data_IF_917140849107
#
_entry.id   IF_917140849107
#
_cell.length_a   1.000
_cell.length_b   1.000
_cell.length_c   1.000
_cell.angle_alpha   90.00
_cell.angle_beta   90.00
_cell.angle_gamma   90.00
#
_symmetry.space_group_name_H-M   'P 1'
#
loop_
_entity.id
_entity.type
_entity.pdbx_description
1 polymer ?
#
# COMPACT_ATOMS: atom_id res chain seq x y z
N UNK A 1 3.20 1.64 -15.73
CA UNK A 1 3.65 2.38 -17.23
C UNK A 1 4.35 3.63 -16.81
N UNK A 2 5.78 3.95 -17.69
CA UNK A 2 6.58 4.17 -17.68
C UNK A 2 5.91 6.18 -17.70
N UNK A 3 4.98 6.16 -18.14
CA UNK A 3 4.45 7.70 -18.28
C UNK A 3 2.98 7.93 -17.10
N UNK A 4 2.31 6.86 -15.86
CA UNK A 4 2.29 7.51 -14.77
C UNK A 4 2.92 8.30 -13.77
N UNK A 5 2.39 9.32 -13.41
CA UNK A 5 2.93 10.10 -12.46
C UNK A 5 3.85 9.44 -11.20
N UNK A 6 3.32 8.60 -10.81
CA UNK A 6 3.72 7.36 -9.71
C UNK A 6 5.42 7.03 -9.99
N UNK A 7 5.11 6.44 -11.54
CA UNK A 7 6.41 6.06 -12.07
C UNK A 7 7.77 7.12 -12.23
N UNK A 8 6.99 7.93 -13.05
CA UNK A 8 7.81 9.23 -13.42
C UNK A 8 8.54 9.84 -12.42
N UNK A 9 7.69 10.01 -11.35
CA UNK A 9 8.56 10.16 -10.00
C UNK A 9 9.59 9.50 -9.35
N UNK A 10 9.10 8.19 -8.98
CA UNK A 10 9.93 7.57 -8.48
C UNK A 10 11.21 7.31 -9.24
N UNK A 11 11.26 7.26 -10.79
CA UNK A 11 12.69 6.79 -11.72
C UNK A 11 13.13 8.21 -11.73
N UNK A 12 12.47 9.04 -11.73
CA UNK A 12 13.37 10.58 -11.59
C UNK A 12 14.02 11.04 -10.42
N UNK A 13 13.32 10.40 -8.89
CA UNK A 13 14.34 10.43 -7.85
C UNK A 13 15.45 9.74 -8.14
N UNK A 14 14.77 8.26 -8.41
CA UNK A 14 16.39 7.41 -8.41
C UNK A 14 17.46 7.76 -9.33
N UNK A 15 17.24 8.30 -10.57
CA UNK A 15 18.93 8.99 -11.03
C UNK A 15 18.70 10.09 -10.60
N UNK A 16 18.03 10.98 -9.90
CA UNK A 16 18.88 11.79 -8.99
C UNK A 16 19.45 11.17 -7.96
N UNK A 17 19.52 10.48 -7.42
CA UNK A 17 19.85 9.59 -6.48
C UNK A 17 21.00 8.70 -7.02
N UNK A 18 21.36 8.39 -8.08
CA UNK A 18 21.94 7.33 -8.61
C UNK A 18 22.07 6.36 -8.46
N UNK A 19 20.88 6.51 -8.65
CA UNK A 19 20.04 4.45 -7.96
C UNK A 19 20.40 4.09 -9.26
N UNK A 20 20.61 2.39 -9.58
CA UNK A 20 20.52 1.83 -10.57
C UNK A 20 18.87 1.30 -10.59
N UNK A 21 18.35 1.50 -12.28
CA UNK A 21 17.19 1.46 -12.67
C UNK A 21 16.87 -0.19 -13.39
N UNK A 22 16.41 -0.79 -13.02
CA UNK A 22 16.12 -2.15 -13.91
C UNK A 22 14.45 -2.14 -14.04
N UNK A 23 13.95 -2.51 -15.41
CA UNK A 23 12.69 -2.49 -15.77
C UNK A 23 12.62 -3.90 -16.47
N UNK A 24 11.00 -4.12 -15.89
CA UNK A 24 10.89 -5.49 -16.15
C UNK A 24 10.31 -5.78 -17.64
N UNK A 25 10.70 -6.77 -18.16
CA UNK A 25 10.30 -6.89 -20.06
C UNK A 25 8.89 -7.21 -20.08
N UNK A 26 8.18 -7.67 -19.06
CA UNK A 26 6.68 -7.59 -19.00
C UNK A 26 5.89 -8.94 -17.73
N UNK A 27 4.72 -8.28 -17.81
CA UNK A 27 3.90 -9.03 -16.98
C UNK A 27 4.20 -10.11 -16.13
N UNK A 28 4.40 -11.20 -17.06
CA UNK A 28 4.57 -12.37 -17.12
C UNK A 28 6.20 -12.94 -16.43
N UNK A 29 7.52 -11.94 -16.81
CA UNK A 29 8.41 -12.41 -16.43
C UNK A 29 8.83 -11.93 -15.42
N UNK A 30 7.85 -11.07 -14.57
CA UNK A 30 8.22 -10.25 -13.41
C UNK A 30 8.88 -11.21 -12.12
N UNK A 31 8.61 -12.23 -12.03
CA UNK A 31 9.08 -13.18 -11.34
C UNK A 31 10.54 -13.63 -11.46
N UNK A 32 10.79 -13.94 -12.64
CA UNK A 32 12.20 -14.23 -13.10
C UNK A 32 12.95 -13.08 -12.99
N UNK A 33 12.85 -11.66 -13.78
CA UNK A 33 13.55 -10.76 -13.45
C UNK A 33 13.98 -10.61 -11.77
N UNK A 34 12.71 -10.95 -11.33
CA UNK A 34 13.63 -10.35 -9.19
C UNK A 34 14.28 -11.12 -8.91
N UNK A 35 14.35 -12.90 -8.91
CA UNK A 35 14.72 -13.15 -8.94
C UNK A 35 16.43 -13.28 -9.27
N UNK A 36 16.70 -12.72 -10.66
CA UNK A 36 17.65 -12.40 -11.33
C UNK A 36 18.36 -11.26 -10.96
N UNK A 37 18.09 -10.60 -11.21
CA UNK A 37 18.28 -8.51 -10.72
C UNK A 37 18.72 -8.45 -9.07
N UNK A 38 17.84 -9.09 -8.34
CA UNK A 38 17.56 -9.35 -6.98
C UNK A 38 17.77 -7.70 -6.37
N UNK A 39 16.37 -7.15 -7.01
CA UNK A 39 16.80 -5.42 -6.38
C UNK A 39 16.49 -5.79 -4.67
N UNK A 40 16.97 -4.18 -4.26
CA UNK A 40 16.14 -3.83 -2.94
C UNK A 40 15.52 -2.99 -2.66
N UNK A 41 14.50 -2.56 -3.61
CA UNK A 41 13.13 -1.54 -3.90
C UNK A 41 12.32 -1.89 -5.60
N UNK A 42 11.40 -2.78 -5.02
CA UNK A 42 10.18 -2.63 -6.01
C UNK A 42 8.90 -2.27 -6.37
N UNK A 43 9.26 -0.97 -7.20
CA UNK A 43 7.80 -0.65 -7.23
C UNK A 43 6.81 -0.66 -7.92
N UNK A 44 5.45 -1.19 -7.12
CA UNK A 44 4.10 -1.79 -7.89
C UNK A 44 2.80 -1.41 -7.44
N UNK A 45 2.05 -1.99 -7.91
CA UNK A 45 0.44 -1.73 -7.31
C UNK A 45 0.32 -3.04 -6.81
N UNK A 46 -0.98 -3.05 -6.13
CA UNK A 46 -1.39 -3.90 -5.10
C UNK A 46 -2.04 -4.91 -6.14
N UNK A 47 -2.51 -4.57 -7.28
CA UNK A 47 -2.82 -6.18 -7.97
C UNK A 47 -1.71 -6.65 -8.18
N UNK A 48 -0.37 -6.78 -8.44
CA UNK A 48 1.05 -7.38 -8.83
C UNK A 48 1.22 -8.29 -7.56
N UNK A 49 0.94 -7.62 -5.98
CA UNK A 49 1.07 -8.12 -5.04
C UNK A 49 0.06 -9.08 -4.86
N UNK A 50 -0.86 -9.05 -5.01
CA UNK A 50 -2.40 -9.76 -5.29
C UNK A 50 -1.70 -11.10 -5.72
N UNK A 51 -1.27 -10.89 -7.45
CA UNK A 51 -0.89 -12.19 -8.06
C UNK A 51 0.40 -13.28 -7.83
N UNK A 52 1.35 -12.19 -6.52
CA UNK A 52 2.40 -13.07 -6.24
C UNK A 52 1.66 -13.76 -4.96
N UNK A 53 0.91 -13.31 -4.29
CA UNK A 53 0.21 -13.86 -2.96
C UNK A 53 -0.78 -15.04 -3.68
N UNK A 54 -1.54 -14.96 -4.65
CA UNK A 54 -2.25 -15.89 -5.46
C UNK A 54 -1.13 -16.74 -5.95
N UNK A 55 -0.01 -16.84 -6.50
CA UNK A 55 0.89 -18.18 -6.71
C UNK A 55 1.56 -18.31 -5.67
N UNK A 56 1.96 -17.90 -4.48
CA UNK A 56 2.40 -18.56 -2.90
C UNK A 56 1.09 -19.00 -2.59
N UNK A 57 -0.41 -18.80 -2.32
CA UNK A 57 -1.25 -19.76 -2.02
C UNK A 57 -1.49 -21.33 -2.65
N UNK A 58 -1.46 -20.90 -4.16
CA UNK A 58 -1.82 -22.12 -4.83
C UNK A 58 -0.39 -23.01 -5.16
N UNK A 59 0.55 -22.46 -4.97
CA UNK A 59 1.78 -23.36 -4.74
C UNK A 59 1.54 -24.24 -3.40
N UNK A 60 1.29 -23.62 -2.00
CA UNK A 60 0.62 -24.32 -1.24
C UNK A 60 -0.34 -25.07 -1.15
N UNK A 61 -1.44 -25.22 -1.79
CA UNK A 61 -2.39 -25.92 -2.31
C UNK A 61 -2.00 -27.02 -3.13
N UNK A 62 -0.84 -26.97 -3.62
CA UNK A 62 -0.39 -28.17 -4.03
C UNK A 62 0.48 -28.92 -3.46
N UNK A 63 0.78 -28.91 -2.29
CA UNK A 63 1.46 -29.50 -1.39
C UNK A 63 0.77 -30.43 -0.70
N UNK A 64 1.16 -32.06 -0.07
CA UNK A 64 0.41 -32.91 0.31
C UNK A 64 1.48 -33.29 1.81
N UNK A 65 0.50 -34.11 2.40
CA UNK A 65 1.00 -34.83 3.79
C UNK A 65 1.26 -33.34 4.60
N UNK A 66 2.43 -33.78 5.32
CA UNK A 66 3.83 -33.12 6.11
C UNK A 66 4.05 -31.69 5.58
N UNK A 67 4.18 -31.53 4.24
CA UNK A 67 4.39 -30.26 3.88
C UNK A 67 2.93 -29.18 3.90
N UNK A 68 1.95 -29.94 3.72
CA UNK A 68 0.82 -29.18 3.22
C UNK A 68 0.63 -28.41 4.91
N UNK A 69 0.42 -29.44 5.90
CA UNK A 69 0.15 -28.85 7.50
C UNK A 69 0.98 -27.72 7.82
N UNK A 70 2.41 -27.79 7.54
CA UNK A 70 3.12 -26.65 8.05
C UNK A 70 2.92 -25.62 6.93
N UNK A 71 2.50 -25.42 5.68
CA UNK A 71 2.23 -23.94 5.04
C UNK A 71 1.07 -23.92 5.77
N UNK A 72 0.13 -24.63 6.08
CA UNK A 72 -1.37 -24.17 6.25
C UNK A 72 -1.07 -23.28 7.74
N UNK A 73 -0.13 -23.92 8.83
CA UNK A 73 0.30 -23.64 10.14
C UNK A 73 1.19 -22.03 10.16
N UNK A 74 2.28 -22.22 8.92
CA UNK A 74 2.84 -20.48 8.90
C UNK A 74 1.53 -19.59 8.34
N UNK A 75 1.05 -19.83 7.25
CA UNK A 75 -0.66 -19.07 6.94
C UNK A 75 -1.16 -18.93 8.29
N UNK A 76 -1.62 -19.35 9.07
CA UNK A 76 -2.25 -19.10 10.07
C UNK A 76 -1.52 -18.35 10.95
N UNK A 77 -0.18 -18.20 11.95
CA UNK A 77 0.95 -17.51 12.09
C UNK A 77 0.57 -16.00 11.15
N UNK A 78 0.86 -16.03 9.76
CA UNK A 78 1.15 -14.55 9.20
C UNK A 78 -0.48 -14.00 9.46
N UNK A 79 -1.38 -14.72 9.24
CA UNK A 79 -3.10 -13.92 9.88
C UNK A 79 -3.08 -13.47 10.67
N UNK A 80 -2.23 -13.80 12.24
CA UNK A 80 -2.47 -13.03 13.07
C UNK A 80 -1.05 -12.14 13.53
N UNK A 81 0.04 -11.77 12.83
CA UNK A 81 0.84 -10.97 12.76
C UNK A 81 0.12 -9.98 13.09
N UNK A 82 1.29 -9.06 14.72
CA UNK A 82 1.05 -7.87 14.92
C UNK A 82 2.39 -7.27 14.82
N UNK A 83 2.14 -6.05 14.61
CA UNK A 83 3.78 -5.19 14.24
C UNK A 83 3.78 -4.55 15.84
N UNK A 84 5.29 -4.27 16.48
CA UNK A 84 5.89 -3.54 17.41
C UNK A 84 5.25 -4.73 18.44
N UNK A 85 6.31 -5.45 18.59
CA UNK A 85 6.43 -6.43 20.08
C UNK A 85 5.07 -7.04 20.35
N UNK A 86 3.82 -6.68 20.11
CA UNK A 86 3.00 -7.05 20.47
C UNK A 86 2.47 -8.36 20.85
N UNK A 87 3.14 -8.94 19.66
CA UNK A 87 3.17 -10.88 19.91
C UNK A 87 3.78 -11.50 20.94
N UNK A 88 2.98 -12.66 21.51
CA UNK A 88 3.34 -13.27 23.07
C UNK A 88 4.78 -14.33 22.24
N UNK A 89 5.36 -14.59 23.50
CA UNK A 89 6.65 -15.23 23.49
C UNK A 89 6.74 -16.44 22.51
N UNK A 90 5.63 -16.94 22.85
CA UNK A 90 5.27 -18.41 22.13
C UNK A 90 5.15 -17.95 20.39
N UNK A 91 4.14 -16.87 20.07
CA UNK A 91 4.46 -16.60 18.89
C UNK A 91 5.45 -16.43 18.31
N UNK A 92 6.27 -15.55 18.65
CA UNK A 92 8.07 -15.10 18.42
C UNK A 92 8.73 -16.87 18.40
N UNK A 93 8.33 -17.80 19.28
CA UNK A 93 9.60 -18.93 18.61
C UNK A 93 8.40 -19.62 17.62
N UNK A 94 7.01 -19.19 17.31
CA UNK A 94 6.21 -20.03 16.51
C UNK A 94 6.97 -19.20 14.93
N UNK A 95 6.90 -17.67 14.94
CA UNK A 95 6.90 -17.87 13.51
C UNK A 95 8.62 -17.77 13.20
N UNK A 96 9.35 -17.36 14.15
CA UNK A 96 10.87 -17.88 13.77
C UNK A 96 10.87 -19.79 13.04
N UNK A 97 10.04 -20.70 13.38
CA UNK A 97 10.27 -21.72 12.92
C UNK A 97 9.52 -21.78 11.33
N UNK A 98 8.20 -20.62 11.03
CA UNK A 98 7.48 -20.39 9.94
C UNK A 98 8.70 -19.68 8.92
N UNK A 99 8.94 -18.69 9.36
CA UNK A 99 10.12 -18.30 8.86
C UNK A 99 11.11 -18.65 8.28
N UNK A 100 11.97 -19.94 8.97
CA UNK A 100 12.91 -20.59 8.80
C UNK A 100 12.13 -21.76 7.34
N UNK A 101 10.74 -21.94 7.90
CA UNK A 101 10.70 -23.26 6.82
C UNK A 101 9.80 -22.68 5.59
N UNK A 102 9.26 -21.83 5.46
CA UNK A 102 8.16 -20.93 4.53
C UNK A 102 8.44 -19.74 3.80
N UNK A 103 8.58 -19.01 5.45
CA UNK A 103 8.88 -17.24 4.42
C UNK A 103 10.07 -17.03 4.05
N UNK A 104 10.95 -17.76 4.46
CA UNK A 104 12.65 -17.55 3.29
C UNK A 104 12.26 -17.68 2.24
N UNK A 105 11.60 -18.88 1.78
CA UNK A 105 11.36 -19.27 0.28
C UNK A 105 10.54 -18.21 -0.34
N UNK A 106 9.14 -17.24 -0.06
CA UNK A 106 8.99 -16.72 -0.34
C UNK A 106 9.63 -15.21 -0.78
N UNK A 107 10.30 -14.61 0.12
CA UNK A 107 11.71 -13.99 0.02
C UNK A 107 12.65 -14.41 -1.59
N UNK A 108 12.99 -15.88 -1.32
CA UNK A 108 13.75 -16.21 -2.17
C UNK A 108 13.02 -15.83 -3.17
N UNK A 109 11.73 -15.98 -3.63
CA UNK A 109 10.70 -15.99 -4.87
C UNK A 109 10.49 -14.72 -5.37
N UNK A 110 11.08 -13.39 -4.59
CA UNK A 110 11.28 -12.03 -4.80
C UNK A 110 12.36 -11.66 -5.37
N UNK A 111 13.30 -12.57 -5.40
CA UNK A 111 14.99 -11.92 -5.75
C UNK A 111 15.71 -12.87 -3.78
N UNK A 112 15.35 -12.28 -2.80
CA UNK A 112 15.99 -12.85 -1.55
C UNK A 112 16.69 -11.27 -0.97
N UNK A 113 16.62 -10.22 -1.62
CA UNK A 113 17.02 -9.10 -1.55
C UNK A 113 16.66 -7.69 -1.04
N UNK A 114 15.30 -8.18 -1.19
CA UNK A 114 14.13 -7.17 -1.19
C UNK A 114 14.05 -6.06 0.65
N UNK A 115 14.47 -5.05 -0.01
CA UNK A 115 14.16 -4.34 1.51
C UNK A 115 12.89 -3.52 1.32
N UNK A 116 12.13 -3.34 0.69
CA UNK A 116 10.62 -2.79 0.43
C UNK A 116 9.86 -3.14 -0.66
N UNK A 117 8.80 -3.20 -0.59
CA UNK A 117 8.11 -2.75 -1.86
C UNK A 117 7.38 -1.57 -2.07
N UNK A 118 7.43 -0.78 -2.71
CA UNK A 118 6.68 0.75 -2.96
C UNK A 118 4.95 0.36 -3.68
N UNK A 119 4.34 0.99 -2.58
CA UNK A 119 2.96 0.35 -2.91
C UNK A 119 1.95 1.73 -3.51
N UNK A 120 1.41 1.99 -4.54
CA UNK A 120 0.75 3.18 -4.78
C UNK A 120 -0.47 3.01 -6.30
N UNK A 121 -1.03 3.90 -5.88
CA UNK A 121 -2.19 4.13 -7.36
C UNK A 121 -3.72 3.23 -6.75
N UNK A 122 -3.65 2.56 -5.71
CA UNK A 122 -4.74 1.73 -5.03
C UNK A 122 -4.20 1.38 -3.79
N UNK A 123 -5.93 1.01 -3.23
CA UNK A 123 -5.55 0.55 -1.74
C UNK A 123 -4.93 -1.30 -1.63
N UNK A 124 -4.12 -1.46 -0.72
CA UNK A 124 -3.85 -2.47 -0.28
C UNK A 124 -4.75 -3.24 0.05
N UNK A 125 -4.99 -4.22 -0.17
CA UNK A 125 -6.02 -5.53 1.25
C UNK A 125 -4.75 -5.56 2.45
N UNK A 126 -5.26 -5.06 3.51
CA UNK A 126 -4.57 -4.76 4.63
C UNK A 126 -4.52 -6.67 5.47
N UNK A 127 -5.24 -7.03 4.93
CA UNK A 127 -5.02 -8.96 5.37
C UNK A 127 -3.23 -9.24 4.32
N UNK A 128 -3.73 -9.01 3.01
CA UNK A 128 -2.27 -9.01 2.16
C UNK A 128 -0.92 -7.97 2.90
N UNK A 129 -1.38 -7.05 3.21
CA UNK A 129 -0.38 -6.13 3.69
C UNK A 129 0.54 -6.97 5.01
N UNK A 130 -0.53 -7.68 6.18
CA UNK A 130 0.00 -8.08 7.26
C UNK A 130 0.64 -9.75 6.90
N UNK A 131 0.07 -10.34 6.25
CA UNK A 131 0.84 -11.47 5.34
C UNK A 131 2.51 -11.61 5.16
N UNK A 132 2.29 -10.59 4.03
CA UNK A 132 4.06 -10.14 3.74
C UNK A 132 4.68 -9.16 4.48
N UNK A 133 4.14 -8.77 5.26
CA UNK A 133 5.31 -7.95 6.72
C UNK A 133 5.32 -9.33 7.59
N UNK A 134 4.45 -10.29 8.03
CA UNK A 134 4.79 -11.25 8.73
C UNK A 134 5.88 -12.04 7.84
N UNK A 135 6.04 -12.40 6.65
CA UNK A 135 7.51 -12.91 6.07
C UNK A 135 8.53 -11.87 5.92
N UNK A 136 8.65 -11.06 6.19
CA UNK A 136 9.75 -9.68 6.57
C UNK A 136 9.66 -9.23 4.78
N UNK A 137 8.60 -9.55 4.36
CA UNK A 137 8.44 -8.57 2.81
C UNK A 137 7.34 -7.01 3.49
N UNK A 138 8.45 -5.97 3.28
CA UNK A 138 7.83 -4.98 3.81
C UNK A 138 7.46 -4.42 2.50
N UNK A 139 5.86 -3.78 2.59
CA UNK A 139 5.19 -3.11 1.94
C UNK A 139 4.96 -2.42 2.59
N UNK A 140 5.42 -1.08 2.09
CA UNK A 140 4.86 0.53 1.80
C UNK A 140 3.74 1.50 1.18
N UNK A 141 2.88 1.24 1.83
CA UNK A 141 1.27 1.60 0.80
C UNK A 141 1.75 3.59 1.12
N UNK A 142 1.59 4.64 -0.15
CA UNK A 142 1.33 5.31 -0.28
C UNK A 142 0.36 5.86 -0.93
N UNK A 143 -0.18 6.72 -0.45
CA UNK A 143 -1.26 8.02 -1.07
C UNK A 143 -1.25 9.32 -1.72
N UNK A 144 -1.56 9.34 -2.84
CA UNK A 144 -1.93 10.80 -3.85
C UNK A 144 -2.53 10.38 -4.90
N UNK A 145 -1.96 12.04 -5.71
CA UNK A 145 -2.63 11.97 -6.87
C UNK A 145 -1.93 12.43 -8.23
N UNK A 146 -2.30 12.51 -9.28
CA UNK A 146 -1.70 13.32 -10.47
C UNK A 146 -1.49 14.74 -10.27
N UNK A 147 -2.89 15.19 -9.85
CA UNK A 147 -2.63 16.46 -9.11
C UNK A 147 -1.92 17.06 -8.07
N UNK A 148 -1.31 15.82 -7.24
CA UNK A 148 -0.50 16.43 -6.02
C UNK A 148 0.95 15.58 -6.13
N UNK A 149 1.36 16.01 -7.30
CA UNK A 149 2.86 15.12 -7.66
C UNK A 149 3.05 14.19 -7.26
N UNK A 150 2.34 13.49 -6.92
CA UNK A 150 1.99 12.11 -6.25
C UNK A 150 1.91 11.40 -4.76
N UNK A 151 2.97 12.18 -4.37
CA UNK A 151 2.95 11.87 -2.72
C UNK A 151 2.20 12.77 -2.19
N UNK A 152 1.19 12.56 -0.94
CA UNK A 152 0.53 13.34 0.28
C UNK A 152 1.38 12.52 1.32
N UNK A 153 0.70 11.15 1.90
CA UNK A 153 1.79 10.76 2.76
C UNK A 153 1.56 9.50 2.34
N UNK A 154 3.03 8.67 3.15
CA UNK A 154 3.32 7.57 2.92
C UNK A 154 3.98 6.56 3.69
N UNK A 155 3.35 4.99 4.06
CA UNK A 155 4.01 4.25 5.23
C UNK A 155 5.82 4.78 5.16
N UNK A 156 6.56 4.52 5.99
CA UNK A 156 7.90 4.48 5.74
C UNK A 156 8.67 3.61 6.75
N UNK A 157 10.04 3.19 6.41
CA UNK A 157 10.34 2.19 6.75
C UNK A 157 10.28 1.96 8.81
N UNK A 158 10.42 0.66 9.56
CA UNK A 158 10.65 1.04 10.71
C UNK A 158 9.02 0.86 11.40
N UNK A 159 8.79 -0.25 11.98
CA UNK A 159 7.74 -0.59 13.01
C UNK A 159 6.85 0.40 13.49
N UNK A 160 7.68 1.44 13.82
CA UNK A 160 6.74 2.63 14.21
C UNK A 160 5.99 3.84 13.07
N UNK A 161 6.57 3.56 12.02
CA UNK A 161 6.14 4.36 10.77
C UNK A 161 5.38 3.32 9.82
N UNK A 162 4.68 2.15 10.20
CA UNK A 162 3.90 1.34 9.80
C UNK A 162 2.31 1.27 10.24
N UNK A 163 1.50 1.66 9.95
CA UNK A 163 0.37 0.83 10.11
C UNK A 163 -0.33 0.06 8.80
N UNK A 164 -0.80 -1.24 9.45
CA UNK A 164 -1.70 -1.96 7.84
C UNK A 164 -2.97 -1.28 8.20
N UNK A 165 -2.98 -0.88 6.90
CA UNK A 165 -4.44 -0.43 5.99
C UNK A 165 -4.55 0.87 6.29
N UNK A 166 -3.72 1.75 6.56
CA UNK A 166 -2.77 2.95 6.14
C UNK A 166 -2.08 3.08 4.93
N UNK A 167 -2.19 4.60 4.57
CA UNK A 167 -1.31 5.12 3.77
C UNK A 167 0.14 5.89 4.27
N UNK A 168 -0.47 5.63 5.91
CA UNK A 168 1.03 6.23 6.29
C UNK A 168 0.94 7.78 6.96
N UNK A 169 2.17 8.47 7.57
CA UNK A 169 2.17 9.70 7.73
C UNK A 169 2.23 10.54 6.81
N UNK A 170 1.46 11.96 6.76
CA UNK A 170 1.60 12.72 5.12
C UNK A 170 3.51 13.12 5.61
N UNK A 171 3.29 13.88 4.44
CA UNK A 171 5.25 13.96 4.10
C UNK A 171 5.34 15.55 4.43
N UNK A 172 6.37 16.13 4.89
CA UNK A 172 6.94 16.75 4.88
C UNK A 172 6.39 18.01 4.07
N UNK A 173 6.00 19.45 4.69
CA UNK A 173 5.78 20.37 3.89
C UNK A 173 4.43 20.31 3.16
N UNK A 174 3.63 19.47 3.36
CA UNK A 174 1.94 18.86 2.98
C UNK A 174 1.33 18.95 4.26
N UNK A 175 0.06 19.14 3.79
CA UNK A 175 -0.87 19.83 5.23
C UNK A 175 -2.36 18.76 4.61
N UNK A 176 -2.63 18.36 5.43
CA UNK A 176 -4.27 17.01 5.30
C UNK A 176 -4.81 18.08 5.99
N UNK A 177 -6.47 18.12 5.69
CA UNK A 177 -7.36 18.10 6.61
C UNK A 177 -8.20 17.39 6.30
N UNK A 178 -9.53 16.28 6.84
CA UNK A 178 -10.87 15.86 6.59
C UNK A 178 -11.71 17.03 6.84
N UNK A 179 -12.56 16.65 5.88
CA UNK A 179 -13.90 17.95 5.89
C UNK A 179 -14.75 16.75 6.98
N UNK A 180 -15.68 18.13 7.91
CA UNK A 180 -15.99 17.77 8.35
C UNK A 180 -17.67 17.33 8.58
N UNK A 181 -17.77 17.30 6.95
CA UNK A 181 -19.51 17.34 6.59
C UNK A 181 -19.52 15.86 5.86
N UNK A 182 -18.46 15.63 5.08
CA UNK A 182 -18.47 14.20 4.64
C UNK A 182 -17.28 13.75 4.47
N UNK A 183 -16.27 14.08 5.28
CA UNK A 183 -14.91 13.24 5.66
C UNK A 183 -13.97 13.03 3.99
N UNK A 184 -13.87 14.28 3.11
CA UNK A 184 -13.47 14.53 2.10
C UNK A 184 -11.51 14.82 2.67
N UNK A 185 -10.83 14.19 2.27
CA UNK A 185 -9.47 14.41 2.22
C UNK A 185 -9.45 15.96 1.30
N UNK A 186 -8.58 16.93 2.27
CA UNK A 186 -8.19 18.00 1.44
C UNK A 186 -6.78 18.18 1.79
N UNK A 187 -6.27 18.77 0.56
CA UNK A 187 -4.40 18.43 1.06
C UNK A 187 -4.29 20.18 0.64
N UNK A 188 -3.08 20.38 0.95
CA UNK A 188 -2.33 22.14 0.83
C UNK A 188 -1.06 21.88 0.83
N UNK A 189 -0.15 22.14 0.32
CA UNK A 189 0.78 21.99 0.10
C UNK A 189 1.69 22.18 -1.33
N UNK A 190 3.18 22.50 -1.58
CA UNK A 190 4.05 22.81 -2.86
C UNK A 190 3.81 22.01 -3.47
N UNK A 191 3.45 20.67 -3.33
CA UNK A 191 3.12 19.93 -4.30
C UNK A 191 2.22 19.63 -5.23
N UNK A 192 0.99 20.78 -5.09
CA UNK A 192 -0.23 20.54 -6.30
C UNK A 192 -0.01 21.44 -7.41
N UNK A 193 -0.87 20.41 -8.01
CA UNK A 193 -0.93 21.55 -9.81
C UNK A 193 -1.39 23.01 -9.39
N UNK A 194 -0.71 23.50 -10.92
CA UNK A 194 -0.94 25.06 -10.75
C UNK A 194 -2.48 25.15 -11.58
N UNK A 195 -2.84 23.89 -11.92
CA UNK A 195 -4.67 23.71 -12.04
C UNK A 195 -4.87 22.99 -13.68
N UNK A 196 -5.93 22.59 -14.46
CA UNK A 196 -5.78 22.04 -15.32
C UNK A 196 -6.03 22.99 -16.41
N UNK A 197 -4.59 22.26 -17.71
CA UNK A 197 -4.22 23.31 -18.99
C UNK A 197 -5.45 23.69 -19.43
N UNK A 198 -5.79 24.56 -19.48
CA UNK A 198 -6.70 25.51 -20.18
C UNK A 198 -8.03 25.16 -19.62
N UNK A 199 -8.06 24.65 -18.33
CA UNK A 199 -9.75 24.70 -17.75
C UNK A 199 -9.55 25.11 -16.57
N UNK A 200 -10.05 26.31 -16.53
CA UNK A 200 -9.49 27.29 -15.13
C UNK A 200 -11.05 26.91 -14.53
N UNK A 201 -12.28 26.00 -15.62
CA UNK A 201 -13.25 25.80 -14.44
C UNK A 201 -13.43 25.09 -13.43
N UNK A 202 -12.97 24.09 -14.23
CA UNK A 202 -12.61 22.30 -13.62
C UNK A 202 -11.70 22.53 -12.32
N UNK A 203 -10.64 23.60 -12.59
CA UNK A 203 -10.01 23.72 -11.35
C UNK A 203 -10.25 24.59 -10.49
N UNK A 204 -11.00 25.57 -10.70
CA UNK A 204 -12.26 26.09 -9.41
C UNK A 204 -13.03 25.23 -8.72
N UNK A 205 -13.49 24.26 -9.63
CA UNK A 205 -14.21 23.06 -9.04
C UNK A 205 -13.48 22.35 -8.02
N UNK A 206 -12.08 22.23 -7.87
CA UNK A 206 -11.17 21.27 -6.63
C UNK A 206 -10.48 22.30 -6.23
N UNK A 207 -9.95 23.50 -6.35
CA UNK A 207 -9.36 24.33 -5.31
C UNK A 207 -10.12 25.25 -5.14
N UNK A 208 -10.05 25.22 -3.79
CA UNK A 208 -10.72 26.69 -2.89
C UNK A 208 -10.34 27.72 -3.02
N UNK A 209 -10.82 29.10 -2.46
CA UNK A 209 -10.35 30.19 -2.29
C UNK A 209 -9.12 30.39 -0.92
N UNK A 210 -9.23 29.23 -0.40
CA UNK A 210 -7.95 29.06 0.58
C UNK A 210 -6.87 28.32 0.40
N UNK A 211 -7.00 27.51 -1.30
CA UNK A 211 -5.62 27.05 -1.53
C UNK A 211 -5.53 25.51 -1.46
N UNK A 212 -6.86 24.98 -0.42
CA UNK A 212 -7.57 23.71 -0.26
C UNK A 212 -7.57 22.79 -1.60
N UNK A 213 -6.81 21.80 -2.21
CA UNK A 213 -7.28 20.94 -2.90
C UNK A 213 -8.38 19.97 -2.61
N UNK A 214 -9.56 19.96 -2.94
CA UNK A 214 -10.46 18.77 -2.87
C UNK A 214 -10.41 17.51 -3.75
N UNK A 215 -9.68 16.18 -3.64
CA UNK A 215 -9.22 15.28 -3.31
C UNK A 215 -10.22 14.05 -4.51
N UNK A 216 -11.48 13.92 -3.86
CA UNK A 216 -12.94 13.81 -4.06
C UNK A 216 -12.54 11.95 -3.74
N UNK A 217 -11.63 12.11 -2.71
CA UNK A 217 -11.13 11.04 -1.36
C UNK A 217 -11.81 11.23 -0.10
N UNK A 218 -12.21 10.05 0.31
CA UNK A 218 -12.93 9.75 1.45
C UNK A 218 -11.75 9.52 2.64
N UNK A 219 -11.50 9.81 3.58
CA UNK A 219 -10.71 9.62 4.63
C UNK A 219 -10.96 9.28 6.24
N UNK A 220 -9.82 9.24 7.12
CA UNK A 220 -9.62 9.44 8.60
C UNK A 220 -8.44 9.22 8.71
N UNK A 221 -8.25 9.94 10.02
CA UNK A 221 -6.98 9.73 11.25
C UNK A 221 -7.41 8.67 12.03
N UNK A 222 -5.73 7.43 11.87
CA UNK A 222 -5.63 6.66 12.70
C UNK A 222 -4.49 7.11 13.65
N UNK A 223 -4.67 7.39 14.97
CA UNK A 223 -3.45 8.19 15.99
C UNK A 223 -2.80 6.15 16.35
N UNK A 224 -1.50 6.54 16.05
CA UNK A 224 -0.69 5.16 17.06
C UNK A 224 0.36 6.28 17.45
N UNK A 225 0.95 5.68 18.86
CA UNK A 225 2.14 6.59 19.57
C UNK A 225 2.42 8.07 19.11
N UNK A 226 1.71 8.66 19.39
CA UNK A 226 1.86 10.04 19.11
C UNK A 226 1.57 10.45 17.24
N UNK A 227 1.67 9.26 16.58
CA UNK A 227 1.81 9.92 15.17
C UNK A 227 0.40 9.53 14.99
N UNK A 228 0.00 10.43 14.06
CA UNK A 228 -1.44 10.33 12.85
C UNK A 228 -0.81 9.77 11.48
N UNK A 229 -1.46 8.62 10.92
CA UNK A 229 -1.52 7.82 9.80
C UNK A 229 -2.77 8.27 9.06
N UNK A 230 -2.65 8.43 7.88
CA UNK A 230 -4.35 8.51 6.57
C UNK A 230 -4.48 7.33 6.30
N UNK A 231 -5.46 6.73 6.60
CA UNK A 231 -6.37 5.74 5.76
C UNK A 231 -7.68 6.27 4.84
N UNK A 232 -7.52 5.59 4.07
CA UNK A 232 -8.39 6.41 2.45
C UNK A 232 -9.65 5.26 3.04
N UNK A 233 -10.81 5.64 3.04
CA UNK A 233 -12.26 4.79 3.38
C UNK A 233 -12.50 4.33 1.98
N UNK A 234 -13.20 5.78 1.30
CA UNK A 234 -13.64 5.28 -0.04
C UNK A 234 -13.81 6.56 -1.14
N UNK A 235 -14.43 6.51 -1.82
CA UNK A 235 -14.21 7.65 -3.56
C UNK A 235 -15.41 8.49 -3.11
N UNK A 236 -15.67 9.71 -2.70
CA UNK A 236 -17.02 10.63 -3.11
C UNK A 236 -17.78 10.08 -3.89
N UNK A 237 -17.11 10.20 -5.23
CA UNK A 237 -18.11 9.52 -6.58
C UNK A 237 -18.77 8.41 -6.60
N UNK A 238 -18.16 7.34 -6.09
CA UNK A 238 -18.62 6.00 -5.36
C UNK A 238 -19.84 6.19 -4.16
N UNK A 239 -19.48 7.00 -3.08
CA UNK A 239 -20.51 6.77 -2.31
C UNK A 239 -21.94 7.18 -3.23
N UNK A 240 -23.14 6.16 -2.32
CA UNK A 240 -24.49 6.08 -2.92
C UNK A 240 -25.20 6.78 -1.47
N UNK A 241 -26.04 7.40 -2.01
CA UNK A 241 -27.51 7.71 -0.41
C UNK A 241 -28.23 6.41 -0.71
N UNK A 242 -28.58 5.87 0.50
CA UNK A 242 -29.44 5.13 0.58
C UNK A 242 -30.40 5.80 0.43
N UNK A 243 -32.25 5.36 0.38
CA UNK A 243 -33.40 5.90 0.63
C UNK A 243 -33.85 6.17 2.24
N UNK A 244 -32.39 5.78 2.83
CA UNK A 244 -33.05 6.19 4.43
C UNK A 244 -31.49 7.47 4.82
N UNK A 245 -30.89 7.66 3.71
CA UNK A 245 -30.45 9.16 3.63
C UNK A 245 -28.92 8.72 4.37
N UNK A 246 -28.73 7.57 4.54
CA UNK A 246 -27.36 7.11 4.91
C UNK A 246 -26.23 6.91 3.79
N UNK A 247 -24.87 7.51 3.93
CA UNK A 247 -24.33 7.26 2.32
C UNK A 247 -23.35 5.45 2.84
N UNK A 248 -23.27 5.25 1.66
CA UNK A 248 -22.91 3.55 2.02
C UNK A 248 -21.73 4.02 0.93
N UNK A 249 -20.57 2.91 1.37
CA UNK A 249 -19.40 3.08 0.73
C UNK A 249 -18.94 1.81 0.10
N UNK A 250 -19.11 1.17 -0.89
CA UNK A 250 -19.43 0.03 -1.76
C UNK A 250 -17.96 -0.42 -1.80
N UNK A 251 -16.44 0.18 -2.00
CA UNK A 251 -15.47 -0.24 -1.45
C UNK A 251 -15.17 -1.25 -0.20
N UNK A 252 -15.95 -0.31 0.91
CA UNK A 252 -15.68 -1.08 2.31
C UNK A 252 -16.36 -2.95 2.30
N UNK A 253 -17.27 -2.79 1.41
CA UNK A 253 -18.46 -4.29 1.38
C UNK A 253 -17.25 -4.79 0.73
N UNK A 254 -16.91 -4.52 -0.79
CA UNK A 254 -16.22 -5.14 -1.61
C UNK A 254 -14.81 -6.33 -1.06
N UNK A 255 -14.44 -5.17 0.04
CA UNK A 255 -13.05 -5.45 0.55
C UNK A 255 -13.56 -6.62 1.85
N UNK A 256 -14.55 -6.80 2.31
CA UNK A 256 -15.20 -7.51 3.39
C UNK A 256 -15.70 -9.23 2.76
N UNK A 257 -16.03 -8.56 1.44
CA UNK A 257 -16.29 -10.11 0.50
C UNK A 257 -15.59 -10.77 -0.26
N UNK A 258 -14.00 -10.08 -0.39
CA UNK A 258 -12.68 -10.65 -0.18
C UNK A 258 -12.50 -11.54 1.10
N UNK A 259 -12.48 -10.95 1.63
CA UNK A 259 -11.82 -11.25 3.05
C UNK A 259 -12.35 -13.27 3.57
#
# INVERSE_FOLDING_TARGET
>A
PLNHVYERMVSTLYLYKGISIYYAEGLETIGDNLKEIKPQIFVSVPRLIERVYEKITATGEKLTGFKRKIFDWSMRIANTYELNNKNSLWYKIQHKIADKLVFSKWREAVGGNLVCIASGGAALNPKLERIFLCANIVCLQGYGLTETCVVVSVNRYGEDNIRIGTCGPVISGVEVKIAEEDGEILVKGPNLMMGYYKNPEATAEVMDSEGWFHTGDIGTWIEKNGNRFLKITDRKKELFKTAGGKYVAPQVIENKMKE
#
